data_IF_374594950800
#
_entry.id   IF_374594950800
#
_cell.length_a   1.000
_cell.length_b   1.000
_cell.length_c   1.000
_cell.angle_alpha   90.00
_cell.angle_beta   90.00
_cell.angle_gamma   90.00
#
_symmetry.space_group_name_H-M   'P 1'
#
loop_
_entity.id
_entity.type
_entity.pdbx_description
1 polymer ?
#
# COMPACT_ATOMS: atom_id res chain seq x y z
N UNK A 1 23.47 13.49 1.39
CA UNK A 1 22.26 13.08 1.80
C UNK A 1 21.20 13.57 1.51
N UNK A 2 20.80 12.96 -0.41
CA UNK A 2 19.79 13.69 -0.29
C UNK A 2 18.26 13.45 -0.05
N UNK A 3 17.79 14.75 0.22
CA UNK A 3 16.43 15.01 0.56
C UNK A 3 15.39 14.04 -0.19
N UNK A 4 14.82 12.90 0.20
CA UNK A 4 13.94 12.12 -0.64
C UNK A 4 12.43 12.63 -0.82
N UNK A 5 12.00 13.13 0.64
CA UNK A 5 10.63 14.59 0.01
C UNK A 5 11.12 15.53 -0.89
N UNK A 6 12.07 15.61 -1.13
CA UNK A 6 12.18 17.03 -2.18
C UNK A 6 11.97 16.28 -3.72
N UNK A 7 13.39 15.27 -3.57
CA UNK A 7 13.17 14.49 -4.92
C UNK A 7 11.60 13.76 -5.22
N UNK A 8 11.05 13.27 -4.06
CA UNK A 8 9.68 12.85 -4.67
C UNK A 8 8.62 13.76 -4.84
N UNK A 9 8.80 15.06 -4.14
CA UNK A 9 8.16 16.71 -4.97
C UNK A 9 8.19 16.43 -5.81
N UNK A 10 9.27 16.75 -6.71
CA UNK A 10 10.30 17.12 -8.33
C UNK A 10 9.67 15.84 -9.13
N UNK A 11 9.20 14.55 -8.50
CA UNK A 11 9.20 13.38 -9.44
C UNK A 11 8.12 13.68 -9.37
N UNK A 12 6.83 14.00 -8.58
CA UNK A 12 5.28 13.63 -8.74
C UNK A 12 5.07 14.82 -9.83
N UNK A 13 5.60 15.85 -9.53
CA UNK A 13 5.32 17.07 -10.28
C UNK A 13 5.73 16.86 -12.01
N UNK A 14 6.61 16.22 -11.85
CA UNK A 14 7.22 16.22 -13.41
C UNK A 14 6.08 15.19 -13.68
N UNK A 15 5.36 13.98 -13.33
CA UNK A 15 4.60 13.10 -13.77
C UNK A 15 3.57 13.67 -13.65
N UNK A 16 2.75 14.40 -12.83
CA UNK A 16 1.35 14.74 -12.97
C UNK A 16 1.86 16.47 -14.41
N UNK A 17 2.60 16.61 -14.59
CA UNK A 17 2.86 17.13 -15.34
C UNK A 17 2.62 16.78 -16.99
N UNK A 18 3.30 15.46 -17.05
CA UNK A 18 3.49 14.37 -18.09
C UNK A 18 2.47 13.82 -18.37
N UNK A 19 1.12 13.73 -17.19
CA UNK A 19 0.03 12.86 -17.34
C UNK A 19 -0.68 14.25 -18.21
N UNK A 20 -0.73 15.40 -17.99
CA UNK A 20 -1.49 16.48 -18.61
C UNK A 20 -1.21 16.61 -20.36
N UNK A 21 -0.03 15.75 -20.98
CA UNK A 21 0.95 16.31 -21.90
C UNK A 21 1.22 17.43 -22.24
N UNK A 22 1.93 17.99 -20.91
CA UNK A 22 2.76 19.35 -20.86
C UNK A 22 3.92 18.76 -19.84
N UNK A 23 5.09 19.08 -20.38
CA UNK A 23 6.54 18.83 -19.18
C UNK A 23 7.28 20.12 -19.78
N UNK A 24 8.27 19.86 -19.26
CA UNK A 24 9.19 19.09 -18.15
C UNK A 24 9.83 19.83 -17.32
N UNK A 25 10.69 19.88 -16.58
CA UNK A 25 10.91 20.62 -15.14
C UNK A 25 12.44 20.90 -15.08
N UNK A 26 12.82 22.33 -14.62
CA UNK A 26 14.23 22.50 -14.38
C UNK A 26 14.36 22.54 -13.07
N UNK A 27 13.97 21.32 -12.24
CA UNK A 27 14.48 21.46 -10.46
C UNK A 27 15.93 21.13 -9.97
N UNK A 28 16.08 21.20 -8.80
CA UNK A 28 16.77 20.53 -8.13
C UNK A 28 17.87 18.63 -8.25
N UNK A 29 16.41 18.29 -8.17
CA UNK A 29 16.69 17.09 -8.66
C UNK A 29 16.42 16.72 -10.22
N UNK A 30 15.57 16.71 -10.59
CA UNK A 30 14.94 16.73 -11.90
C UNK A 30 15.68 17.91 -12.73
N UNK A 31 16.28 17.44 -14.49
CA UNK A 31 15.78 18.41 -15.39
C UNK A 31 15.39 18.15 -16.65
N UNK A 32 14.27 18.59 -17.26
CA UNK A 32 13.46 17.85 -18.11
C UNK A 32 12.76 19.18 -19.33
N UNK A 33 12.57 19.21 -20.51
CA UNK A 33 11.90 20.14 -21.40
C UNK A 33 11.18 18.71 -22.20
N UNK A 34 9.95 19.11 -22.87
CA UNK A 34 9.28 18.25 -23.78
C UNK A 34 8.69 18.55 -25.40
N UNK A 35 8.11 17.80 -25.75
CA UNK A 35 7.47 17.32 -26.86
C UNK A 35 6.82 16.61 -27.28
N UNK A 36 6.39 15.26 -26.36
CA UNK A 36 5.56 14.10 -27.03
C UNK A 36 4.86 13.75 -26.54
N UNK A 37 2.95 14.04 -26.70
CA UNK A 37 1.68 13.96 -26.40
C UNK A 37 1.54 12.27 -25.21
N UNK A 38 1.63 12.22 -23.80
CA UNK A 38 1.06 11.11 -23.44
C UNK A 38 -0.47 10.86 -23.86
N UNK A 39 -1.00 9.55 -24.77
CA UNK A 39 -2.01 9.71 -25.11
C UNK A 39 -2.58 8.93 -23.45
N UNK A 40 -2.64 9.60 -22.59
CA UNK A 40 -3.92 8.73 -20.92
C UNK A 40 -4.70 9.04 -21.32
N UNK A 41 -5.77 8.35 -20.69
CA UNK A 41 -7.15 8.66 -20.03
C UNK A 41 -6.98 10.06 -19.34
N UNK A 42 -7.96 11.20 -20.08
CA UNK A 42 -8.11 12.39 -18.78
C UNK A 42 -8.40 11.63 -17.37
N UNK A 43 -7.36 12.62 -16.41
CA UNK A 43 -7.49 12.42 -14.63
C UNK A 43 -6.91 10.88 -14.20
N UNK A 44 -6.11 10.22 -14.96
CA UNK A 44 -5.08 9.12 -14.39
C UNK A 44 -4.62 9.74 -12.87
N UNK A 45 -5.00 8.85 -11.96
CA UNK A 45 -4.44 9.05 -10.32
C UNK A 45 -2.81 8.92 -10.30
N UNK A 46 -2.82 9.61 -9.62
CA UNK A 46 -1.34 9.53 -9.50
C UNK A 46 -1.12 8.59 -7.56
N UNK A 47 -1.00 7.49 -7.18
CA UNK A 47 -1.01 7.23 -6.15
C UNK A 47 0.76 7.40 -5.44
N UNK A 48 0.95 7.51 -4.33
CA UNK A 48 2.79 7.55 -3.86
C UNK A 48 2.71 6.61 -2.81
N UNK A 49 3.18 5.59 -3.07
CA UNK A 49 3.74 4.45 -1.70
C UNK A 49 4.52 5.39 -0.72
N UNK A 50 4.56 5.15 0.47
CA UNK A 50 4.79 6.14 1.52
C UNK A 50 4.71 4.88 3.23
N UNK A 51 5.67 5.13 4.09
CA UNK A 51 5.87 4.73 5.34
C UNK A 51 5.66 5.58 6.44
N UNK A 52 6.68 6.43 6.04
CA UNK A 52 7.23 7.67 7.39
C UNK A 52 6.28 8.78 7.39
N UNK A 53 5.91 9.28 8.19
CA UNK A 53 4.66 10.33 8.71
C UNK A 53 5.35 11.45 7.98
N UNK A 54 6.63 12.04 7.75
CA UNK A 54 6.63 13.10 6.36
C UNK A 54 6.44 12.67 4.77
N UNK A 55 6.49 11.75 4.38
CA UNK A 55 6.14 10.89 3.30
C UNK A 55 4.72 10.74 3.04
N UNK A 56 3.73 10.05 4.13
CA UNK A 56 2.49 10.51 4.10
C UNK A 56 2.06 11.91 4.29
N UNK A 57 2.54 12.81 4.54
CA UNK A 57 2.50 14.22 4.77
C UNK A 57 2.49 14.40 3.37
N UNK A 58 3.27 14.31 2.53
CA UNK A 58 3.71 14.46 1.55
C UNK A 58 2.72 14.12 0.47
N UNK A 59 2.66 12.56 0.51
CA UNK A 59 1.60 11.83 -0.42
C UNK A 59 -0.12 12.73 -0.18
N UNK A 60 0.01 13.02 1.15
CA UNK A 60 -1.59 13.57 1.38
C UNK A 60 -1.45 15.22 0.65
N UNK A 61 -0.42 15.60 0.39
CA UNK A 61 -0.42 17.10 -0.06
C UNK A 61 -0.32 17.18 -1.21
N UNK A 62 0.47 15.86 -2.22
CA UNK A 62 0.80 15.68 -3.61
C UNK A 62 0.20 14.68 -4.73
N UNK A 63 -0.83 13.85 -4.21
CA UNK A 63 -0.96 12.65 -4.78
C UNK A 63 -2.48 12.63 -4.71
N UNK A 64 -3.10 11.56 -5.58
CA UNK A 64 -4.34 11.43 -6.03
C UNK A 64 -4.73 10.25 -4.48
N UNK A 65 -4.17 9.37 -4.16
CA UNK A 65 -3.55 8.01 -3.24
C UNK A 65 -2.50 8.05 -2.21
N UNK A 66 -2.36 6.91 -1.32
CA UNK A 66 -1.10 6.34 -1.37
C UNK A 66 -1.15 5.29 -1.32
N UNK A 67 0.11 4.10 -1.18
CA UNK A 67 0.10 2.85 -1.16
C UNK A 67 0.78 2.54 0.26
N UNK A 68 0.37 1.50 0.87
CA UNK A 68 0.97 1.03 1.70
C UNK A 68 1.09 -0.32 1.62
N UNK A 69 2.21 -1.10 2.25
CA UNK A 69 2.73 -2.15 2.23
C UNK A 69 2.76 -2.54 3.85
N UNK A 70 2.86 -3.71 4.03
CA UNK A 70 3.08 -4.43 5.46
C UNK A 70 2.93 -3.38 6.47
N UNK A 71 2.22 -2.37 6.56
CA UNK A 71 1.48 -1.73 7.70
C UNK A 71 0.02 -2.43 8.28
N UNK A 72 0.73 -2.22 9.59
CA UNK A 72 -0.31 -2.74 10.96
C UNK A 72 -1.63 -1.86 10.49
N UNK A 73 -2.57 -2.53 10.95
CA UNK A 73 -4.15 -1.70 11.07
C UNK A 73 -4.23 -0.43 11.62
N UNK A 74 -3.51 -0.73 13.22
CA UNK A 74 -3.01 0.02 13.79
C UNK A 74 -2.24 1.36 13.64
N UNK A 75 -1.42 0.94 12.64
CA UNK A 75 -0.38 1.83 12.55
C UNK A 75 -1.27 2.74 10.91
N UNK A 76 -2.45 2.21 10.57
CA UNK A 76 -3.33 3.14 8.96
C UNK A 76 -3.92 4.15 9.71
N UNK A 77 -4.72 3.90 11.14
CA UNK A 77 -5.65 4.31 11.91
C UNK A 77 -4.80 5.66 12.81
N UNK A 78 -3.91 5.38 13.53
CA UNK A 78 -3.27 5.97 14.18
C UNK A 78 -2.31 6.96 13.96
N UNK A 79 -1.62 6.72 13.06
CA UNK A 79 -0.33 7.57 12.18
C UNK A 79 -0.85 7.54 10.98
N UNK A 80 -0.99 6.59 9.95
CA UNK A 80 -0.84 7.52 8.34
C UNK A 80 -2.09 7.82 7.98
N UNK A 81 -3.22 7.62 8.50
CA UNK A 81 -4.47 8.50 7.90
C UNK A 81 -4.26 9.75 8.30
N UNK A 82 -4.16 10.18 9.68
CA UNK A 82 -3.87 11.25 9.99
C UNK A 82 -2.74 11.95 9.65
N UNK A 83 -1.66 11.49 9.39
CA UNK A 83 -0.83 11.95 8.53
C UNK A 83 -1.03 12.48 7.16
N UNK A 84 -1.81 11.57 6.40
CA UNK A 84 -2.63 12.39 5.01
C UNK A 84 -3.36 13.25 4.69
N UNK A 85 -4.11 13.41 6.29
CA UNK A 85 -4.83 14.40 6.38
C UNK A 85 -4.65 15.87 7.12
N UNK A 86 -3.17 15.61 7.13
CA UNK A 86 -2.26 17.05 7.38
C UNK A 86 -1.73 17.37 5.95
N UNK A 87 -1.47 16.44 5.61
CA UNK A 87 -1.14 16.68 3.91
C UNK A 87 -2.58 17.35 3.24
N UNK A 88 -3.40 16.66 2.96
CA UNK A 88 -4.53 17.50 2.10
C UNK A 88 -4.88 18.61 2.84
N UNK A 89 -4.83 18.80 4.42
CA UNK A 89 -5.56 20.11 4.67
C UNK A 89 -4.41 21.12 4.19
N UNK A 90 -2.77 20.85 4.09
CA UNK A 90 -2.10 22.44 3.25
C UNK A 90 -2.14 22.14 1.98
N UNK A 91 -3.08 21.09 1.45
CA UNK A 91 -3.19 21.08 -0.65
C UNK A 91 -4.78 21.92 -0.50
N UNK A 92 -5.29 22.45 1.37
CA UNK A 92 -6.71 22.92 0.46
C UNK A 92 -7.81 21.57 0.32
N UNK A 93 -7.45 20.38 0.87
CA UNK A 93 -8.66 19.60 0.31
C UNK A 93 -9.00 18.76 1.51
N UNK A 94 -10.50 17.73 1.55
CA UNK A 94 -10.34 17.33 2.29
C UNK A 94 -9.76 15.87 2.34
N UNK A 95 -10.34 14.93 3.07
CA UNK A 95 -9.37 13.58 2.51
C UNK A 95 -10.64 12.58 1.72
N UNK A 96 -11.79 13.33 1.87
CA UNK A 96 -12.94 12.67 0.73
C UNK A 96 -11.86 12.37 -0.92
N UNK A 97 -12.21 10.91 -1.23
CA UNK A 97 -11.67 11.08 -2.74
C UNK A 97 -10.00 10.63 -2.52
N UNK A 98 -9.79 10.27 -1.61
CA UNK A 98 -8.08 10.27 -1.51
C UNK A 98 -8.26 8.79 -1.13
N UNK A 99 -7.75 8.29 -2.54
CA UNK A 99 -7.66 6.56 -2.28
C UNK A 99 -6.01 6.33 -1.33
N UNK A 100 -6.74 5.68 0.12
CA UNK A 100 -5.78 4.54 1.04
C UNK A 100 -5.77 3.54 0.44
N UNK A 101 -4.93 2.92 -0.33
CA UNK A 101 -4.53 1.98 -0.69
C UNK A 101 -3.68 0.95 0.45
N UNK A 102 -4.32 -0.70 0.54
CA UNK A 102 -3.34 -1.28 1.76
C UNK A 102 -3.24 -2.74 1.11
N UNK A 103 -1.78 -3.02 1.07
CA UNK A 103 -1.62 -4.54 0.58
C UNK A 103 -1.57 -5.06 1.33
N UNK A 104 -2.49 -6.43 1.64
CA UNK A 104 -3.11 -7.34 2.94
C UNK A 104 -2.62 -8.67 2.57
N UNK A 105 -1.86 -9.13 3.40
CA UNK A 105 -1.06 -10.80 3.19
C UNK A 105 -2.34 -11.68 3.65
N UNK A 106 -2.85 -12.48 2.87
CA UNK A 106 -3.60 -13.61 2.97
C UNK A 106 -3.86 -14.58 2.28
N UNK A 107 -3.64 -16.09 3.44
CA UNK A 107 -4.24 -17.25 2.36
C UNK A 107 -4.70 -18.17 3.27
N UNK A 108 -5.73 -18.34 2.47
CA UNK A 108 -7.22 -19.52 3.10
C UNK A 108 -6.78 -20.69 2.42
N UNK A 109 -6.27 -21.71 3.26
CA UNK A 109 -5.53 -23.05 3.30
C UNK A 109 -5.70 -23.88 4.56
N UNK A 110 -5.84 -25.00 4.39
CA UNK A 110 -5.30 -25.84 5.27
C UNK A 110 -3.99 -26.47 6.12
N UNK A 111 -3.34 -25.75 5.09
CA UNK A 111 -1.76 -25.50 5.61
C UNK A 111 -1.44 -24.72 6.10
N UNK A 112 -2.39 -23.89 6.94
CA UNK A 112 -1.70 -22.95 7.65
C UNK A 112 0.13 -22.80 8.27
N UNK A 113 0.52 -23.88 8.64
CA UNK A 113 1.89 -23.94 9.20
C UNK A 113 2.94 -23.76 8.11
N UNK A 114 2.79 -24.23 6.96
CA UNK A 114 3.68 -24.13 5.83
C UNK A 114 3.24 -23.09 5.05
N UNK A 115 2.11 -22.51 4.88
CA UNK A 115 2.10 -21.06 4.24
C UNK A 115 3.22 -20.03 5.51
N UNK A 116 2.47 -20.11 7.33
CA UNK A 116 2.63 -19.41 7.34
C UNK A 116 4.54 -19.18 8.06
N UNK A 117 5.09 -20.56 7.43
CA UNK A 117 6.53 -20.46 7.30
C UNK A 117 6.85 -19.46 5.80
N UNK A 118 6.65 -19.34 4.80
CA UNK A 118 6.59 -19.13 3.48
C UNK A 118 6.27 -17.07 4.11
N UNK A 119 5.37 -17.22 4.61
CA UNK A 119 5.41 -15.45 5.22
C UNK A 119 6.40 -14.96 5.86
N UNK A 120 6.82 -15.71 6.80
CA UNK A 120 7.89 -15.05 8.11
C UNK A 120 9.47 -14.97 6.94
N UNK A 121 9.89 -16.40 5.72
CA UNK A 121 10.59 -15.69 5.12
C UNK A 121 10.51 -14.47 4.35
N UNK A 122 9.74 -14.22 3.82
CA UNK A 122 9.13 -12.24 3.31
C UNK A 122 9.15 -11.77 4.60
N UNK A 123 8.99 -11.90 5.83
CA UNK A 123 9.05 -11.01 6.84
C UNK A 123 10.44 -10.09 7.32
N UNK A 124 10.91 -11.09 6.89
CA UNK A 124 13.15 -11.26 7.51
C UNK A 124 13.32 -9.95 6.35
N UNK A 125 13.11 -9.95 5.04
CA UNK A 125 13.67 -9.26 4.66
C UNK A 125 13.42 -7.50 5.21
N UNK A 126 11.89 -7.37 5.43
CA UNK A 126 11.42 -6.12 5.48
C UNK A 126 11.42 -6.37 7.28
N UNK A 127 12.33 -6.72 7.64
CA UNK A 127 12.38 -6.87 9.39
C UNK A 127 13.58 -6.13 9.44
N UNK A 128 14.44 -6.66 8.65
CA UNK A 128 15.79 -6.33 8.30
C UNK A 128 15.93 -4.13 7.83
N UNK A 129 14.55 -3.85 7.66
CA UNK A 129 14.84 -2.58 6.69
C UNK A 129 14.54 -1.35 7.75
N UNK A 130 15.23 -0.17 8.02
CA UNK A 130 14.82 0.50 8.99
C UNK A 130 14.00 1.33 8.90
N UNK A 131 13.08 2.10 8.32
CA UNK A 131 11.96 2.34 7.80
C UNK A 131 10.72 1.60 8.16
N UNK A 132 10.44 -0.19 7.79
CA UNK A 132 9.69 -1.07 8.33
C UNK A 132 9.79 -0.87 9.77
N UNK A 133 10.95 -1.02 10.48
CA UNK A 133 11.41 -1.03 11.86
C UNK A 133 11.00 -0.18 12.43
N UNK A 134 10.92 1.76 12.14
CA UNK A 134 10.82 2.37 12.70
C UNK A 134 8.89 2.19 12.84
N UNK A 135 8.27 1.99 11.54
CA UNK A 135 7.07 1.77 11.44
C UNK A 135 6.02 1.07 12.35
N UNK A 136 6.92 0.04 12.52
CA UNK A 136 6.20 -1.44 13.51
C UNK A 136 6.74 -0.97 14.75
N UNK A 137 7.61 -0.40 15.44
CA UNK A 137 7.99 0.38 16.40
C UNK A 137 6.44 1.57 16.58
N UNK A 138 6.59 2.46 16.04
CA UNK A 138 5.40 3.16 16.29
C UNK A 138 4.03 2.56 16.22
N UNK A 139 3.78 1.51 15.50
CA UNK A 139 3.01 0.23 16.12
C UNK A 139 2.96 -0.40 17.19
N UNK A 140 3.54 -0.37 17.74
CA UNK A 140 3.79 -1.09 19.26
C UNK A 140 4.95 -2.26 19.22
N UNK A 141 5.23 -3.16 17.74
CA UNK A 141 5.95 -4.16 18.20
C UNK A 141 7.81 -4.29 18.15
N UNK A 142 8.13 -3.10 18.90
CA UNK A 142 9.34 -2.34 19.36
C UNK A 142 10.09 -3.96 20.43
N UNK A 143 8.86 -4.61 21.03
CA UNK A 143 9.14 -5.85 21.67
C UNK A 143 9.25 -7.13 20.48
N UNK A 144 8.52 -7.13 20.04
CA UNK A 144 8.95 -8.32 19.02
C UNK A 144 9.91 -7.61 17.85
N UNK A 145 10.34 -7.00 17.77
CA UNK A 145 11.52 -6.57 16.89
C UNK A 145 12.84 -7.37 17.75
N UNK A 146 13.20 -6.55 19.32
CA UNK A 146 14.19 -6.80 20.01
C UNK A 146 14.11 -8.83 19.84
N UNK A 147 13.08 -9.18 19.60
CA UNK A 147 12.89 -10.84 19.91
C UNK A 147 13.54 -11.28 18.47
N UNK A 148 13.24 -10.84 17.42
CA UNK A 148 13.77 -11.36 16.36
C UNK A 148 15.31 -10.79 16.48
N UNK A 149 15.75 -10.09 16.76
CA UNK A 149 17.14 -9.22 16.13
C UNK A 149 17.86 -10.60 17.44
N UNK A 150 17.34 -10.72 18.28
CA UNK A 150 18.32 -11.89 19.74
C UNK A 150 18.29 -13.11 19.03
N UNK A 151 17.02 -13.47 18.59
CA UNK A 151 17.17 -15.70 18.02
C UNK A 151 17.02 -15.31 16.61
N UNK A 152 17.08 -14.13 16.09
CA UNK A 152 17.86 -14.50 14.68
C UNK A 152 19.10 -14.86 14.04
N UNK A 153 20.10 -14.82 15.20
CA UNK A 153 21.65 -15.35 15.40
C UNK A 153 21.50 -16.81 15.69
N UNK A 154 20.67 -17.76 16.19
CA UNK A 154 20.73 -19.22 16.78
C UNK A 154 19.93 -19.98 15.51
N UNK A 155 19.73 -19.66 14.20
CA UNK A 155 18.71 -20.49 13.62
C UNK A 155 18.38 -19.76 12.30
N UNK A 156 17.51 -20.54 11.35
CA UNK A 156 16.90 -19.64 10.16
C UNK A 156 16.35 -18.63 10.54
N UNK A 157 16.64 -17.26 9.59
CA UNK A 157 15.93 -16.20 10.48
C UNK A 157 15.00 -15.93 10.14
N UNK A 158 13.89 -17.04 9.65
CA UNK A 158 12.25 -16.98 9.42
C UNK A 158 11.99 -17.75 10.72
N UNK A 159 12.31 -18.34 11.50
CA UNK A 159 12.05 -19.29 12.19
C UNK A 159 11.95 -18.18 13.94
N UNK A 160 12.79 -17.18 13.94
CA UNK A 160 13.18 -15.71 14.83
C UNK A 160 11.76 -14.99 14.69
N UNK A 161 10.90 -15.03 13.67
CA UNK A 161 10.18 -13.91 13.32
C UNK A 161 8.95 -14.19 14.37
N UNK A 162 8.40 -13.36 15.67
CA UNK A 162 7.42 -13.85 16.57
C UNK A 162 6.00 -13.63 16.07
N UNK A 163 5.32 -14.79 16.18
CA UNK A 163 3.69 -15.01 15.81
C UNK A 163 2.94 -13.82 15.69
N UNK A 164 3.41 -12.92 16.71
CA UNK A 164 2.64 -11.53 17.00
C UNK A 164 2.87 -10.16 16.08
N UNK A 165 4.02 -10.75 14.76
CA UNK A 165 4.25 -10.24 13.55
C UNK A 165 3.26 -10.68 12.17
N UNK A 166 3.25 -12.03 12.29
CA UNK A 166 2.59 -12.59 11.41
C UNK A 166 1.07 -12.44 11.34
N UNK A 167 0.51 -12.31 13.10
CA UNK A 167 -0.90 -11.73 12.68
C UNK A 167 -1.48 -10.42 12.39
N UNK A 168 -0.72 -9.80 13.14
CA UNK A 168 -0.43 -8.13 12.72
C UNK A 168 -0.49 -7.66 11.14
N UNK A 169 0.23 -8.45 10.67
CA UNK A 169 0.85 -8.47 8.99
C UNK A 169 0.24 -9.13 8.01
N UNK A 170 -0.60 -10.55 8.50
CA UNK A 170 -1.10 -10.81 7.44
C UNK A 170 -2.38 -11.82 7.98
N UNK A 171 -3.32 -12.86 7.37
CA UNK A 171 -3.99 -13.55 7.75
C UNK A 171 -4.06 -15.05 6.94
N UNK A 172 -3.89 -16.13 8.11
CA UNK A 172 -3.42 -17.25 6.81
C UNK A 172 -4.53 -18.37 7.99
N UNK A 173 -5.18 -19.48 7.10
CA UNK A 173 -6.17 -20.30 7.64
C UNK A 173 -7.89 -19.69 6.79
N UNK A 174 -8.60 -19.51 7.49
CA UNK A 174 -10.08 -19.82 7.12
C UNK A 174 -10.18 -18.46 6.07
N UNK A 175 -11.19 -18.72 5.30
CA UNK A 175 -12.15 -17.32 4.53
C UNK A 175 -12.64 -16.97 5.31
N UNK A 176 -13.09 -16.72 6.74
CA UNK A 176 -13.81 -15.66 7.98
C UNK A 176 -12.32 -15.13 8.54
N UNK A 177 -10.81 -15.50 8.67
CA UNK A 177 -10.53 -14.52 9.21
C UNK A 177 -9.79 -13.60 7.85
N UNK A 178 -9.64 -14.63 6.63
CA UNK A 178 -9.08 -13.78 5.58
C UNK A 178 -9.94 -12.26 5.51
N UNK A 179 -12.13 -12.22 5.58
CA UNK A 179 -12.66 -11.66 5.36
C UNK A 179 -12.53 -10.53 6.46
N UNK A 180 -12.09 -10.90 7.44
CA UNK A 180 -11.78 -10.03 9.36
C UNK A 180 -10.96 -9.24 8.84
N UNK A 181 -9.50 -9.76 8.32
CA UNK A 181 -8.41 -8.70 8.40
C UNK A 181 -8.56 -8.06 6.85
N UNK A 182 -9.52 -8.20 5.78
CA UNK A 182 -9.95 -7.09 5.50
C UNK A 182 -10.69 -5.97 5.98
N UNK A 183 -11.49 -6.20 6.79
CA UNK A 183 -12.52 -5.20 7.31
C UNK A 183 -11.57 -5.07 8.73
N UNK A 184 -10.59 -5.36 8.82
CA UNK A 184 -10.37 -4.93 9.86
C UNK A 184 -9.03 -3.47 9.32
N UNK A 185 -8.87 -3.70 8.05
CA UNK A 185 -8.23 -2.42 7.48
C UNK A 185 -9.11 -1.40 6.59
N UNK A 186 -10.30 -1.69 6.26
CA UNK A 186 -11.53 -0.85 6.21
C UNK A 186 -11.87 0.01 7.75
N UNK A 187 -11.93 -0.42 8.31
CA UNK A 187 -12.42 -0.15 10.04
C UNK A 187 -11.07 0.54 10.11
N UNK A 188 -9.93 0.70 9.81
CA UNK A 188 -8.63 1.08 10.01
C UNK A 188 -8.67 2.88 9.32
N UNK A 189 -9.65 2.77 8.17
CA UNK A 189 -9.31 4.11 7.07
C UNK A 189 -8.60 3.60 5.88
N UNK A 190 -8.90 1.87 5.33
CA UNK A 190 -8.58 1.50 4.08
C UNK A 190 -9.00 1.93 3.08
N UNK A 191 -9.40 2.28 1.92
CA UNK A 191 -10.60 2.55 1.62
C UNK A 191 -10.25 1.55 0.05
N UNK A 192 -9.05 1.28 -0.15
CA UNK A 192 -9.32 -0.05 -1.43
C UNK A 192 -7.91 -0.92 -0.15
N UNK A 193 -8.41 -2.14 0.24
CA UNK A 193 -7.59 -3.27 0.76
C UNK A 193 -7.48 -4.00 -0.21
N UNK A 194 -6.22 -4.40 -0.75
CA UNK A 194 -5.66 -4.96 -1.78
C UNK A 194 -5.22 -5.93 -1.22
N UNK A 195 -5.87 -7.84 -1.62
CA UNK A 195 -5.45 -9.21 -1.06
C UNK A 195 -4.33 -9.72 -2.01
N UNK A 196 -3.44 -9.49 -1.06
CA UNK A 196 -2.03 -9.68 -1.81
C UNK A 196 -2.35 -11.82 -1.53
N UNK A 197 -2.46 -13.14 -1.90
CA UNK A 197 -2.22 -14.28 -2.04
C UNK A 197 -0.42 -14.37 -1.10
N UNK A 198 -0.29 -14.89 0.01
CA UNK A 198 0.49 -15.46 0.50
C UNK A 198 2.10 -16.49 -0.50
N UNK A 199 3.16 -15.89 -0.92
CA UNK A 199 3.96 -16.48 -1.66
C UNK A 199 4.31 -16.27 -2.71
N UNK A 200 4.32 -17.06 -3.79
CA UNK A 200 4.12 -16.62 -5.06
C UNK A 200 3.07 -16.77 -6.12
N UNK A 201 2.51 -16.14 -6.74
CA UNK A 201 1.46 -16.14 -7.53
C UNK A 201 0.77 -17.64 -8.11
N UNK A 202 1.80 -18.45 -8.32
CA UNK A 202 0.99 -20.04 -8.45
C UNK A 202 1.03 -20.67 -7.26
N UNK A 203 1.22 -20.21 -6.40
CA UNK A 203 0.83 -20.79 -5.10
C UNK A 203 -0.60 -21.54 -4.49
N UNK A 204 -0.74 -23.13 -4.61
CA UNK A 204 -2.31 -23.84 -4.75
C UNK A 204 -3.46 -22.70 -3.79
N UNK A 205 -2.35 -21.80 -2.86
CA UNK A 205 -3.74 -21.23 -2.21
C UNK A 205 -4.17 -20.17 -2.68
N UNK A 206 -3.42 -19.38 -3.39
CA UNK A 206 -3.48 -18.38 -4.11
C UNK A 206 -4.48 -17.65 -4.66
N UNK A 207 -5.14 -18.02 -5.62
CA UNK A 207 -6.39 -18.01 -6.40
C UNK A 207 -7.92 -18.17 -5.65
N UNK A 208 -7.74 -19.83 -4.60
CA UNK A 208 -8.65 -19.91 -3.39
C UNK A 208 -8.65 -18.82 -2.66
N UNK A 209 -8.07 -17.74 -2.14
CA UNK A 209 -7.47 -17.10 -1.44
C UNK A 209 -8.15 -15.83 -1.19
N UNK A 210 -7.86 -15.51 -3.07
CA UNK A 210 -8.54 -14.27 -4.14
C UNK A 210 -10.33 -14.22 -4.15
N UNK A 211 -10.58 -16.04 -4.30
CA UNK A 211 -12.10 -16.41 -4.80
C UNK A 211 -12.72 -16.20 -3.10
N UNK A 212 -12.22 -16.49 -2.15
CA UNK A 212 -13.00 -16.37 -0.81
C UNK A 212 -13.41 -14.97 -0.03
N UNK A 213 -12.36 -14.07 -0.75
CA UNK A 213 -12.96 -12.59 0.13
C UNK A 213 -13.11 -11.91 -1.05
N UNK A 214 -13.15 -12.33 -2.52
CA UNK A 214 -14.13 -11.30 -3.22
C UNK A 214 -15.91 -11.04 -2.90
N UNK A 215 -15.90 -9.91 -2.90
CA UNK A 215 -17.29 -9.97 -2.96
C UNK A 215 -18.33 -10.55 -3.51
N UNK A 216 -19.47 -11.55 -2.84
CA UNK A 216 -20.54 -11.40 -3.28
C UNK A 216 -21.11 -10.63 -4.51
N UNK A 217 -21.22 -11.64 -6.02
CA UNK A 217 -21.42 -10.95 -7.06
C UNK A 217 -20.21 -10.57 -8.25
N UNK A 218 -18.80 -10.53 -7.66
CA UNK A 218 -17.51 -10.34 -8.20
C UNK A 218 -17.26 -9.03 -9.21
N UNK A 219 -16.17 -8.80 -9.46
CA UNK A 219 -16.12 -7.51 -10.51
C UNK A 219 -16.82 -7.08 -11.48
N UNK A 220 -18.10 -6.29 -10.89
CA UNK A 220 -18.84 -5.63 -11.92
C UNK A 220 -17.75 -4.52 -12.40
N UNK A 221 -17.05 -4.89 -13.63
CA UNK A 221 -16.28 -3.40 -14.26
C UNK A 221 -17.21 -2.02 -14.18
N UNK A 222 -16.44 -1.28 -13.87
CA UNK A 222 -16.98 0.36 -13.15
C UNK A 222 -17.62 0.57 -14.74
N UNK A 223 -18.93 1.27 -14.31
CA UNK A 223 -19.48 1.51 -15.20
C UNK A 223 -19.57 2.63 -15.33
N UNK A 224 -19.41 2.83 -17.00
CA UNK A 224 -18.86 3.73 -17.85
C UNK A 224 -19.91 4.96 -17.27
N UNK A 225 -19.41 6.43 -16.82
CA UNK A 225 -19.96 7.46 -16.39
C UNK A 225 -21.34 7.80 -17.54
N UNK A 226 -22.59 8.21 -17.18
CA UNK A 226 -23.69 8.29 -18.15
C UNK A 226 -23.53 10.10 -18.96
N UNK A 227 -22.55 9.90 -19.95
CA UNK A 227 -22.86 11.05 -20.71
C UNK A 227 -22.27 11.76 -21.87
N UNK A 228 -22.53 10.56 -22.66
CA UNK A 228 -21.86 11.32 -23.77
C UNK A 228 -22.72 11.06 -25.23
N UNK A 229 -24.27 11.04 -25.25
CA UNK A 229 -25.16 11.18 -26.27
C UNK A 229 -24.87 12.10 -27.47
N UNK A 230 -24.23 11.23 -28.66
CA UNK A 230 -24.34 11.69 -29.89
C UNK A 230 -24.23 12.88 -30.43
N UNK A 231 -23.34 13.41 -31.33
CA UNK A 231 -23.19 14.10 -32.28
C UNK A 231 -22.31 13.39 -33.82
N UNK A 232 -23.50 12.82 -34.36
CA UNK A 232 -23.33 12.75 -36.26
C UNK A 232 -22.80 13.46 -36.79
N UNK A 233 -22.47 13.33 -38.02
CA UNK A 233 -22.73 14.37 -39.38
C UNK A 233 -21.59 15.29 -39.47
N UNK A 234 -21.13 15.66 -40.36
CA UNK A 234 -21.88 15.00 -41.80
C UNK A 234 -21.06 13.99 -42.63
#
# INVERSE_FOLDING_TARGET
MGAPLDVMREYVAVLRAALDGRARLAGRHYRVAWDGAIRAPRALPVLLAGLSPPMLELAGELADGVVLWLCAPAYVRDLAVPALARGRARAGKPLDGFEVVAAVPVAVTDDARGVGRVFREELVRYLSLPYYRAMLRASGFDAALRAFDRDRVTGPPADAVPEQLVEALGAIGSPEAARRSVATYRAAGVTLPVVRPIGAPEAPHARPTVEAVAPEGGMTAASPAPGASGRAAP
#
